data_IF_848837986301
#
_entry.id   IF_848837986301
#
_cell.length_a   1.000
_cell.length_b   1.000
_cell.length_c   1.000
_cell.angle_alpha   90.00
_cell.angle_beta   90.00
_cell.angle_gamma   90.00
#
_symmetry.space_group_name_H-M   'P 1'
#
loop_
_entity.id
_entity.type
_entity.pdbx_description
1 polymer ?
#
# COMPACT_ATOMS: atom_id res chain seq x y z
N UNK A 1 8.48 -1.94 6.53
CA UNK A 1 7.99 -0.61 6.21
C UNK A 1 8.45 -0.16 4.92
N UNK A 2 7.58 0.69 3.93
CA UNK A 2 8.43 1.65 2.92
C UNK A 2 7.82 2.95 3.20
N UNK A 3 8.96 3.19 3.12
CA UNK A 3 8.75 4.75 2.97
C UNK A 3 8.68 5.20 1.50
N UNK A 4 8.12 6.02 1.05
CA UNK A 4 7.46 7.13 -0.22
C UNK A 4 8.41 7.72 -0.58
N UNK A 5 9.50 7.27 -1.80
CA UNK A 5 10.49 8.31 -1.99
C UNK A 5 10.29 8.64 -3.43
N UNK A 6 10.41 10.12 -3.15
CA UNK A 6 10.58 10.88 -4.50
C UNK A 6 11.58 10.79 -5.43
N UNK A 7 12.00 10.32 -6.66
CA UNK A 7 12.98 10.30 -7.31
C UNK A 7 13.32 11.34 -7.63
N UNK A 8 14.29 12.60 -8.16
CA UNK A 8 14.78 13.20 -8.54
C UNK A 8 16.32 12.81 -9.53
N UNK A 9 16.52 13.50 -10.53
CA UNK A 9 17.58 13.34 -11.98
C UNK A 9 18.87 13.26 -10.97
N UNK A 10 18.85 14.21 -10.13
CA UNK A 10 20.60 14.30 -9.48
C UNK A 10 20.83 12.82 -8.53
N UNK A 11 19.94 11.64 -8.40
CA UNK A 11 20.38 10.60 -7.98
C UNK A 11 19.84 10.57 -5.99
N UNK A 12 19.31 12.27 -5.53
CA UNK A 12 18.88 12.14 -4.35
C UNK A 12 17.17 11.36 -3.75
N UNK A 13 17.10 11.01 -2.95
CA UNK A 13 15.98 10.50 -2.42
C UNK A 13 15.26 11.61 -1.06
N UNK A 14 13.91 12.06 -1.83
CA UNK A 14 13.22 12.74 -0.79
C UNK A 14 12.09 11.44 -0.20
N UNK A 15 12.43 11.19 1.25
CA UNK A 15 10.91 10.89 2.12
C UNK A 15 9.98 11.54 2.37
N UNK A 16 8.68 11.37 1.24
CA UNK A 16 7.91 11.68 1.73
C UNK A 16 6.87 12.45 3.27
N UNK A 17 6.84 13.37 3.35
CA UNK A 17 5.59 13.60 4.57
C UNK A 17 4.72 13.20 4.18
N UNK A 18 3.74 13.06 5.41
CA UNK A 18 2.31 11.96 4.81
C UNK A 18 1.60 13.41 4.72
N UNK A 19 1.62 14.81 3.88
CA UNK A 19 0.55 15.26 3.68
C UNK A 19 1.00 15.76 2.09
N UNK A 20 2.22 14.90 1.90
CA UNK A 20 2.91 14.98 0.50
C UNK A 20 2.20 13.60 -0.50
N UNK A 21 2.30 12.64 0.17
CA UNK A 21 1.99 11.29 -0.58
C UNK A 21 1.52 10.24 0.44
N UNK A 22 0.48 9.75 0.04
CA UNK A 22 -0.18 8.32 1.06
C UNK A 22 0.25 7.12 0.08
N UNK A 23 1.07 6.20 0.79
CA UNK A 23 0.94 4.66 0.22
C UNK A 23 0.02 4.16 0.99
N UNK A 24 -0.96 3.52 0.49
CA UNK A 24 -1.57 2.37 1.13
C UNK A 24 -0.93 0.88 1.26
N UNK A 25 -0.63 -0.03 1.75
CA UNK A 25 0.16 -1.27 2.06
C UNK A 25 -0.73 -2.09 2.31
N UNK A 26 -1.39 -2.90 1.85
CA UNK A 26 -1.91 -4.33 2.11
C UNK A 26 -1.11 -5.57 2.65
N UNK A 27 -0.69 -5.51 3.94
CA UNK A 27 0.10 -6.71 4.56
C UNK A 27 -0.51 -7.56 5.56
N UNK A 28 -0.33 -8.85 5.41
CA UNK A 28 -0.79 -9.77 6.47
C UNK A 28 0.38 -9.58 7.47
N UNK A 29 -0.69 -9.03 8.65
CA UNK A 29 0.29 -8.72 10.18
C UNK A 29 1.00 -9.87 11.15
N UNK A 30 0.46 -11.20 10.60
CA UNK A 30 0.87 -12.12 11.23
C UNK A 30 2.59 -12.46 10.20
N UNK A 31 2.49 -12.86 9.07
CA UNK A 31 3.06 -13.39 7.75
C UNK A 31 4.90 -12.45 8.77
N UNK A 32 5.78 -13.18 9.19
CA UNK A 32 7.03 -13.43 9.79
C UNK A 32 7.06 -12.39 10.82
N UNK A 33 6.18 -12.42 11.53
CA UNK A 33 6.27 -11.61 13.00
C UNK A 33 6.03 -9.94 12.49
N UNK A 34 5.39 -9.43 11.53
CA UNK A 34 5.40 -8.20 11.07
C UNK A 34 4.89 -7.19 12.22
N UNK A 35 3.39 -7.90 12.41
CA UNK A 35 2.97 -7.06 13.53
C UNK A 35 3.68 -6.47 14.41
N UNK A 36 4.31 -7.34 15.14
CA UNK A 36 4.99 -7.84 16.68
C UNK A 36 5.83 -6.39 16.34
N UNK A 37 6.07 -6.39 15.05
CA UNK A 37 7.71 -5.96 14.73
C UNK A 37 7.49 -4.09 14.45
N UNK A 38 6.71 -4.23 13.77
CA UNK A 38 6.33 -2.76 13.25
C UNK A 38 4.99 -2.23 13.51
N UNK A 39 4.02 -2.86 14.20
CA UNK A 39 2.53 -2.03 13.94
C UNK A 39 2.67 -0.91 15.09
N UNK A 40 3.30 -0.94 16.25
CA UNK A 40 3.61 -0.20 17.02
C UNK A 40 4.44 1.19 16.14
N UNK A 41 4.90 1.11 15.32
CA UNK A 41 5.41 2.34 14.67
C UNK A 41 4.31 2.57 13.40
N UNK A 42 3.68 2.15 12.99
CA UNK A 42 2.62 2.50 11.82
C UNK A 42 1.86 3.22 12.91
N UNK A 43 1.18 2.71 14.24
CA UNK A 43 0.21 3.16 14.74
C UNK A 43 0.51 4.77 15.17
N UNK A 44 2.32 5.11 15.15
CA UNK A 44 2.27 6.56 15.74
C UNK A 44 1.88 7.28 14.22
N UNK A 45 1.49 7.20 13.17
CA UNK A 45 1.24 7.51 11.99
C UNK A 45 -0.44 8.33 12.00
N UNK A 46 -1.21 7.89 12.76
CA UNK A 46 -2.15 8.43 13.20
C UNK A 46 -3.54 7.45 13.29
N UNK A 47 -4.94 7.71 13.30
CA UNK A 47 -5.56 6.60 13.29
C UNK A 47 -5.94 6.16 11.84
N UNK A 48 -5.98 4.72 11.73
CA UNK A 48 -6.02 4.04 10.44
C UNK A 48 -7.69 4.22 10.19
N UNK A 49 -8.31 5.53 9.85
CA UNK A 49 -9.27 5.87 9.45
C UNK A 49 -9.10 5.94 8.28
N UNK A 50 -10.44 6.10 6.99
CA UNK A 50 -9.97 6.52 5.61
C UNK A 50 -9.58 5.50 4.78
N UNK A 51 -9.95 4.21 5.22
CA UNK A 51 -9.20 2.98 4.95
C UNK A 51 -9.97 2.45 3.56
N UNK A 52 -11.33 3.03 3.67
CA UNK A 52 -12.37 2.67 2.25
C UNK A 52 -11.57 3.08 1.49
N UNK A 53 -11.96 2.36 0.20
CA UNK A 53 -11.28 2.38 -1.10
C UNK A 53 -12.97 3.41 -1.93
N UNK A 54 -12.50 4.37 -2.42
CA UNK A 54 -13.68 5.34 -3.14
C UNK A 54 -14.38 4.29 -3.97
N UNK A 55 -15.88 4.62 -3.64
CA UNK A 55 -17.03 3.40 -4.30
C UNK A 55 -16.83 3.90 -5.51
N UNK A 56 -16.85 4.71 -6.34
CA UNK A 56 -16.80 5.07 -7.61
C UNK A 56 -15.77 3.96 -8.26
N UNK A 57 -14.45 3.79 -7.98
CA UNK A 57 -13.43 2.96 -8.38
C UNK A 57 -13.58 1.25 -8.00
N UNK A 58 -14.44 1.21 -6.60
CA UNK A 58 -14.34 -0.35 -6.53
C UNK A 58 -14.26 -1.55 -7.30
N UNK A 59 -15.67 -1.29 -7.97
CA UNK A 59 -15.49 -2.44 -9.31
C UNK A 59 -14.61 -2.02 -10.37
N UNK A 60 -14.13 -0.88 -11.02
CA UNK A 60 -12.78 -0.92 -11.95
C UNK A 60 -12.06 -1.81 -11.27
N UNK A 61 -11.80 -1.39 -9.83
CA UNK A 61 -9.91 -2.14 -9.40
C UNK A 61 -10.48 -3.33 -9.03
N UNK A 62 -11.33 -4.61 -8.89
CA UNK A 62 -12.14 -5.42 -8.32
C UNK A 62 -11.92 -6.31 -9.78
N UNK A 63 -12.21 -5.89 -11.22
CA UNK A 63 -12.61 -6.44 -12.15
C UNK A 63 -10.75 -6.33 -12.33
N UNK A 64 -10.34 -5.42 -12.56
CA UNK A 64 -8.74 -5.27 -13.05
C UNK A 64 -8.17 -6.39 -12.02
N UNK A 65 -8.09 -6.46 -11.16
CA UNK A 65 -7.38 -7.48 -10.27
C UNK A 65 -7.77 -8.71 -10.56
N UNK A 66 -9.33 -9.28 -10.74
CA UNK A 66 -9.73 -10.11 -11.23
C UNK A 66 -8.84 -10.84 -12.63
N UNK A 67 -8.74 -9.76 -13.55
CA UNK A 67 -8.06 -9.84 -14.81
C UNK A 67 -6.70 -9.96 -14.62
N UNK A 68 -5.90 -9.61 -14.08
CA UNK A 68 -4.57 -9.55 -13.89
C UNK A 68 -4.59 -11.13 -13.16
N UNK A 69 -5.23 -11.47 -12.63
CA UNK A 69 -5.22 -12.92 -11.72
C UNK A 69 -5.38 -13.92 -12.56
N UNK A 70 -6.78 -14.09 -13.73
CA UNK A 70 -6.63 -15.02 -14.14
C UNK A 70 -5.66 -15.01 -15.44
N UNK A 71 -5.00 -13.79 -15.40
CA UNK A 71 -4.02 -13.77 -16.52
C UNK A 71 -2.82 -14.79 -16.26
N UNK A 72 -2.19 -14.36 -15.36
CA UNK A 72 -1.33 -14.53 -14.34
C UNK A 72 -1.21 -16.32 -13.91
N UNK A 73 -2.69 -16.78 -13.80
CA UNK A 73 -2.83 -17.48 -12.60
C UNK A 73 -3.83 -18.78 -13.44
N UNK A 74 -4.72 -18.34 -14.41
CA UNK A 74 -5.65 -18.77 -15.03
C UNK A 74 -4.92 -19.71 -16.14
N UNK A 75 -5.12 -20.39 -16.36
CA UNK A 75 -3.80 -21.93 -16.64
C UNK A 75 -5.38 -22.33 -18.04
N UNK A 76 -4.14 -22.17 -19.22
CA UNK A 76 -4.78 -22.08 -20.47
C UNK A 76 -5.34 -23.96 -20.68
#
# INVERSE_FOLDING_TARGET
VHHVTKFFDDHWTYQLEPNEGVVRHYRDIAAGNWGKIWLNSVEKMGDFSMTDYPKQFESDLLENVKKRLQYVYGKS
#
